data_IF_847695349709
#
_entry.id   IF_847695349709
#
_cell.length_a   1.000
_cell.length_b   1.000
_cell.length_c   1.000
_cell.angle_alpha   90.00
_cell.angle_beta   90.00
_cell.angle_gamma   90.00
#
_symmetry.space_group_name_H-M   'P 1'
#
loop_
_entity.id
_entity.type
_entity.pdbx_description
1 polymer ?
#
# COMPACT_ATOMS: atom_id res chain seq x y z
N UNK A 1 9.33 -14.17 12.30
CA UNK A 1 7.88 -13.21 12.32
C UNK A 1 7.22 -14.76 10.99
N UNK A 2 5.96 -15.01 11.81
CA UNK A 2 5.13 -16.06 10.97
C UNK A 2 4.60 -14.73 10.21
N UNK A 3 4.73 -14.58 8.36
CA UNK A 3 4.36 -13.86 7.63
C UNK A 3 2.57 -14.30 8.06
N UNK A 4 1.63 -13.43 8.29
CA UNK A 4 0.17 -13.83 8.48
C UNK A 4 -0.35 -14.03 6.93
N UNK A 5 0.05 -14.14 5.80
CA UNK A 5 -0.29 -14.25 4.82
C UNK A 5 0.79 -15.37 3.80
N UNK A 6 0.00 -15.78 3.03
CA UNK A 6 0.50 -16.79 2.06
C UNK A 6 0.90 -16.09 0.78
N UNK A 7 1.54 -16.25 0.09
CA UNK A 7 2.09 -15.74 -1.04
C UNK A 7 1.76 -16.86 -2.47
N UNK A 8 0.77 -16.88 -3.23
CA UNK A 8 0.34 -18.02 -3.81
C UNK A 8 0.63 -17.98 -5.67
N UNK A 9 0.77 -18.48 -6.28
CA UNK A 9 0.65 -18.17 -7.85
C UNK A 9 -0.65 -18.06 -8.64
N UNK A 10 -1.79 -18.48 -7.87
CA UNK A 10 -3.10 -18.18 -8.53
C UNK A 10 -3.58 -18.02 -7.41
N UNK A 11 -4.52 -17.60 -6.92
CA UNK A 11 -5.96 -17.26 -6.39
C UNK A 11 -7.27 -18.08 -6.33
N UNK A 12 -7.55 -19.05 -6.22
CA UNK A 12 -8.69 -20.27 -6.54
C UNK A 12 -9.69 -20.24 -5.68
N UNK A 13 -9.85 -19.88 -4.51
CA UNK A 13 -10.85 -19.95 -3.36
C UNK A 13 -11.56 -19.09 -3.22
N UNK A 14 -12.98 -19.10 -3.21
CA UNK A 14 -13.98 -18.25 -2.55
C UNK A 14 -13.69 -17.90 -1.03
N UNK A 15 -13.62 -16.05 -1.07
CA UNK A 15 -12.99 -15.76 -0.11
C UNK A 15 -11.34 -15.27 0.02
N UNK A 16 -11.45 -15.50 -0.66
CA UNK A 16 -9.76 -15.19 -0.88
C UNK A 16 -9.93 -13.79 -1.27
N UNK A 17 -8.74 -13.02 -0.91
CA UNK A 17 -8.38 -11.46 -1.31
C UNK A 17 -6.91 -11.51 -1.75
N UNK A 18 -6.78 -10.99 -3.03
CA UNK A 18 -5.65 -10.57 -4.15
C UNK A 18 -5.57 -8.75 -3.26
N UNK A 19 -4.02 -8.94 -2.62
CA UNK A 19 -3.84 -7.55 -2.22
C UNK A 19 -2.54 -7.08 -3.55
N UNK A 20 -2.83 -5.98 -4.31
CA UNK A 20 -1.79 -5.47 -4.92
C UNK A 20 -1.40 -4.21 -3.89
N UNK A 21 0.09 -4.43 -3.81
CA UNK A 21 1.30 -3.12 -3.54
C UNK A 21 1.88 -2.54 -4.20
N UNK A 22 2.14 -1.22 -4.56
CA UNK A 22 2.58 -0.34 -5.29
C UNK A 22 3.38 0.82 -4.19
N UNK A 23 4.30 0.73 -4.65
CA UNK A 23 5.25 1.96 -4.40
C UNK A 23 5.45 3.01 -5.00
N UNK A 24 5.02 4.02 -5.07
CA UNK A 24 4.84 5.37 -5.89
C UNK A 24 6.65 5.91 -6.09
N UNK A 25 6.24 7.08 -6.77
CA UNK A 25 7.61 8.04 -6.33
C UNK A 25 7.75 9.01 -5.25
N UNK A 26 9.07 9.54 -5.22
CA UNK A 26 9.40 10.27 -4.78
C UNK A 26 9.02 11.39 -5.14
N UNK A 27 8.22 12.58 -4.23
CA UNK A 27 8.13 13.92 -3.76
C UNK A 27 8.39 14.60 -3.54
N UNK A 28 9.47 15.81 -3.38
CA UNK A 28 10.14 17.20 -2.83
C UNK A 28 8.76 18.09 -2.29
N UNK A 29 9.07 18.09 -0.91
CA UNK A 29 7.60 19.13 -0.15
C UNK A 29 8.52 20.54 -0.28
N UNK A 30 7.45 21.88 -0.98
CA UNK A 30 8.29 22.48 -1.09
C UNK A 30 9.36 22.73 -2.04
N UNK A 31 9.93 22.26 -2.71
CA UNK A 31 10.94 22.38 -3.60
C UNK A 31 12.26 21.97 -3.00
N UNK A 32 12.27 20.96 -2.22
CA UNK A 32 13.32 19.92 -1.10
C UNK A 32 12.95 20.97 0.15
N UNK A 33 12.59 21.86 0.50
CA UNK A 33 12.73 22.56 1.97
C UNK A 33 11.64 21.74 2.51
N UNK A 34 12.39 20.98 3.60
CA UNK A 34 10.72 20.00 4.15
C UNK A 34 10.94 18.58 3.73
N UNK A 35 12.08 18.10 3.14
CA UNK A 35 12.00 16.65 2.91
C UNK A 35 11.60 16.18 1.53
N UNK A 36 11.18 15.27 1.41
CA UNK A 36 10.56 14.51 0.40
C UNK A 36 9.64 13.41 1.06
N UNK A 37 8.39 13.13 0.11
CA UNK A 37 7.32 11.86 0.61
C UNK A 37 7.29 10.74 -0.10
N UNK A 38 7.22 9.73 -0.10
CA UNK A 38 6.64 8.51 -0.53
C UNK A 38 5.70 8.53 -0.56
N UNK A 39 4.88 7.91 -1.85
CA UNK A 39 3.86 7.46 -2.54
C UNK A 39 3.83 6.07 -1.88
N UNK A 40 2.23 5.59 -1.48
CA UNK A 40 2.40 4.24 -1.80
C UNK A 40 0.51 3.81 -1.99
N UNK A 41 0.19 2.69 -3.19
CA UNK A 41 -1.22 2.51 -3.41
C UNK A 41 -1.33 0.98 -2.68
N UNK A 42 -2.72 0.71 -2.47
CA UNK A 42 -2.66 -0.58 -2.21
C UNK A 42 -4.42 -0.69 -2.95
N UNK A 43 -4.56 -2.44 -3.80
CA UNK A 43 -5.72 -2.64 -3.89
C UNK A 43 -5.99 -3.64 -3.08
N UNK A 44 -7.18 -3.83 -2.94
CA UNK A 44 -8.15 -5.12 -2.35
C UNK A 44 -8.82 -5.57 -3.38
N UNK A 45 -8.47 -7.19 -3.88
CA UNK A 45 -9.49 -7.64 -4.89
C UNK A 45 -10.17 -8.82 -4.30
N UNK A 46 -11.35 -9.11 -4.98
CA UNK A 46 -11.75 -10.27 -5.04
C UNK A 46 -11.23 -11.26 -5.72
N UNK A 47 -10.49 -12.26 -5.31
CA UNK A 47 -9.37 -13.33 -5.94
C UNK A 47 -10.33 -14.07 -7.19
N UNK A 48 -11.52 -13.93 -7.27
CA UNK A 48 -12.60 -14.61 -8.18
C UNK A 48 -12.94 -13.49 -9.44
N UNK A 49 -13.72 -12.65 -8.77
CA UNK A 49 -14.09 -11.50 -9.83
C UNK A 49 -12.74 -10.63 -10.38
N UNK A 50 -12.08 -10.49 -9.63
CA UNK A 50 -11.22 -9.23 -9.99
C UNK A 50 -11.74 -7.69 -9.43
N UNK A 51 -12.91 -8.08 -8.72
CA UNK A 51 -13.54 -6.59 -8.79
C UNK A 51 -13.19 -6.19 -7.23
N UNK A 52 -12.59 -4.82 -7.62
CA UNK A 52 -11.95 -3.39 -6.12
C UNK A 52 -13.41 -4.13 -4.87
N UNK A 53 -12.58 -4.44 -4.13
CA UNK A 53 -13.31 -4.03 -2.67
C UNK A 53 -12.48 -3.12 -1.85
N UNK A 54 -11.43 -2.55 -2.73
CA UNK A 54 -10.92 -1.49 -1.36
C UNK A 54 -9.66 -1.09 -2.16
N UNK A 55 -9.74 0.23 -2.55
CA UNK A 55 -8.60 1.06 -3.17
C UNK A 55 -8.25 2.44 -2.07
N UNK A 56 -7.17 2.40 -2.27
CA UNK A 56 -6.43 3.78 -1.42
C UNK A 56 -4.81 4.03 -1.85
N UNK A 57 -4.71 5.30 -2.10
CA UNK A 57 -3.27 6.22 -2.26
C UNK A 57 -3.19 6.42 -1.62
N UNK A 58 -1.82 7.12 -0.25
CA UNK A 58 -1.37 7.93 0.64
C UNK A 58 -0.21 8.00 0.42
N UNK A 59 0.79 9.43 0.70
CA UNK A 59 1.85 9.47 0.79
C UNK A 59 2.22 9.64 2.57
N UNK A 60 3.55 9.36 3.11
CA UNK A 60 4.14 9.25 4.21
C UNK A 60 4.83 10.24 4.28
N UNK A 61 6.02 10.68 5.83
CA UNK A 61 6.49 11.38 5.80
C UNK A 61 7.39 11.21 6.68
N UNK A 62 7.78 10.44 7.18
CA UNK A 62 8.48 10.08 8.24
C UNK A 62 10.05 10.35 8.13
N UNK A 63 11.35 9.71 9.15
CA UNK A 63 12.52 10.07 9.19
C UNK A 63 13.43 9.22 9.02
N UNK A 64 12.76 7.93 8.50
CA UNK A 64 13.49 7.34 7.22
C UNK A 64 12.71 7.13 5.76
N UNK A 65 13.12 6.19 5.10
CA UNK A 65 12.68 6.01 3.63
C UNK A 65 11.42 4.91 4.24
N UNK A 66 11.98 3.73 5.28
CA UNK A 66 11.27 2.77 5.26
C UNK A 66 10.41 3.44 6.39
N UNK A 67 9.82 4.57 6.89
CA UNK A 67 9.07 5.42 7.61
C UNK A 67 8.60 5.99 6.97
N UNK A 68 8.72 6.82 5.70
CA UNK A 68 7.60 7.32 5.03
C UNK A 68 6.36 6.06 4.39
N UNK A 69 6.85 5.15 4.01
CA UNK A 69 6.40 3.98 3.16
C UNK A 69 5.44 3.26 4.35
N UNK A 70 5.98 3.13 5.71
CA UNK A 70 5.03 3.13 6.81
C UNK A 70 4.13 4.03 7.41
N UNK A 71 4.40 5.11 7.31
CA UNK A 71 2.95 6.24 7.08
C UNK A 71 2.10 6.68 6.48
N UNK A 72 2.99 6.62 5.30
CA UNK A 72 1.58 5.70 3.93
C UNK A 72 0.64 5.10 3.76
N UNK A 73 1.26 4.03 4.33
CA UNK A 73 0.55 2.63 4.11
C UNK A 73 -0.58 2.56 5.52
N UNK A 74 -0.10 3.41 6.94
CA UNK A 74 -1.16 3.42 7.83
C UNK A 74 -2.53 4.35 7.45
N UNK A 75 -1.58 5.85 6.60
CA UNK A 75 -2.46 6.72 6.21
C UNK A 75 -3.86 6.21 5.24
N UNK A 76 -3.36 5.33 4.51
CA UNK A 76 -3.70 4.15 2.87
C UNK A 76 -5.02 3.76 4.15
N UNK A 77 -4.70 2.95 4.94
CA UNK A 77 -5.63 2.16 5.47
C UNK A 77 -6.44 2.56 6.71
N UNK A 78 -6.06 3.77 7.04
CA UNK A 78 -6.97 4.41 8.11
C UNK A 78 -8.51 4.62 7.34
N UNK A 79 -9.13 4.66 6.20
CA UNK A 79 -9.63 4.95 5.58
C UNK A 79 -10.41 3.54 4.96
N UNK A 80 -10.34 2.23 5.77
CA UNK A 80 -10.63 1.11 5.41
C UNK A 80 -11.91 1.15 6.85
#
# INVERSE_FOLDING_TARGET
MKKGYLIVDSAEKDGTFLVKYGQGDKRNVLGGIGGYTLSVSIQILDAKTYEPLFMCSAEGQGSTEADDVREAISRCLKTF
#
